data_IF_467510078780
#
_entry.id   IF_467510078780
#
_cell.length_a   1.000
_cell.length_b   1.000
_cell.length_c   1.000
_cell.angle_alpha   90.00
_cell.angle_beta   90.00
_cell.angle_gamma   90.00
#
_symmetry.space_group_name_H-M   'P 1'
#
loop_
_entity.id
_entity.type
_entity.pdbx_description
1 polymer ?
#
# COMPACT_ATOMS: atom_id res chain seq x y z
N UNK A 1 11.21 15.29 7.39
CA UNK A 1 11.49 15.79 6.64
C UNK A 1 10.12 14.98 5.18
N UNK A 2 8.97 15.75 4.58
CA UNK A 2 8.21 15.33 4.10
C UNK A 2 9.09 14.65 2.81
N UNK A 3 10.49 14.99 2.27
CA UNK A 3 11.15 14.15 1.07
C UNK A 3 11.38 12.90 1.25
N UNK A 4 12.05 12.75 2.90
CA UNK A 4 12.63 11.56 3.11
C UNK A 4 11.22 10.61 3.16
N UNK A 5 10.07 11.15 3.89
CA UNK A 5 9.05 10.58 3.76
C UNK A 5 8.82 9.37 2.44
N UNK A 6 8.54 10.72 1.60
CA UNK A 6 8.19 9.86 0.22
C UNK A 6 9.12 9.13 -0.22
N UNK A 7 10.61 8.63 0.18
CA UNK A 7 11.36 8.19 -0.04
C UNK A 7 11.46 6.62 0.88
N UNK A 8 11.22 6.77 1.86
CA UNK A 8 10.41 5.86 2.83
C UNK A 8 9.67 4.67 2.50
N UNK A 9 8.64 5.78 1.87
CA UNK A 9 7.66 5.01 1.10
C UNK A 9 7.96 4.16 -0.41
N UNK A 10 8.52 4.85 -1.13
CA UNK A 10 8.89 4.50 -2.57
C UNK A 10 9.74 3.44 -2.30
N UNK A 11 11.19 3.19 -0.86
CA UNK A 11 11.66 2.20 -0.59
C UNK A 11 11.02 0.41 -0.83
N UNK A 12 9.95 0.76 0.45
CA UNK A 12 9.36 -0.60 0.35
C UNK A 12 8.21 -0.82 -0.33
N UNK A 13 8.11 -0.09 -1.69
CA UNK A 13 7.30 -0.32 -2.70
C UNK A 13 8.26 -0.82 -3.49
N UNK A 14 9.32 -0.37 -3.79
CA UNK A 14 9.84 -1.01 -4.66
C UNK A 14 10.91 -2.61 -4.13
N UNK A 15 11.40 -2.81 -2.97
CA UNK A 15 11.41 -3.35 -2.44
C UNK A 15 10.28 -4.81 -2.71
N UNK A 16 8.80 -4.24 -2.35
CA UNK A 16 7.66 -5.38 -2.84
C UNK A 16 7.59 -5.71 -4.37
N UNK A 17 8.02 -4.46 -4.99
CA UNK A 17 8.25 -5.05 -6.19
C UNK A 17 9.14 -5.81 -6.83
N UNK A 18 10.06 -6.01 -6.15
CA UNK A 18 11.61 -6.75 -6.67
C UNK A 18 10.84 -8.28 -6.14
N UNK A 19 10.19 -8.83 -5.37
CA UNK A 19 9.74 -9.51 -4.46
C UNK A 19 10.61 -9.78 -3.14
N UNK A 20 11.43 -8.82 -2.52
CA UNK A 20 11.76 -8.68 -1.07
C UNK A 20 11.35 -8.57 -0.22
N UNK A 21 10.32 -8.83 -0.25
CA UNK A 21 9.62 -9.23 1.46
C UNK A 21 9.99 -8.93 2.67
N UNK A 22 11.37 -9.21 2.49
CA UNK A 22 12.49 -8.87 3.94
C UNK A 22 12.38 -7.67 3.71
N UNK A 23 12.75 -6.68 3.01
CA UNK A 23 13.37 -5.61 2.73
C UNK A 23 12.35 -4.42 2.87
N UNK A 24 11.23 -5.00 2.12
CA UNK A 24 9.87 -4.71 2.33
C UNK A 24 9.25 -3.54 3.51
N UNK A 25 9.15 -5.28 4.55
CA UNK A 25 8.57 -5.51 5.76
C UNK A 25 9.52 -4.27 7.18
N UNK A 26 11.28 -3.98 6.20
CA UNK A 26 11.67 -3.78 7.00
C UNK A 26 11.54 -1.44 7.47
N UNK A 27 10.70 -1.24 6.33
CA UNK A 27 9.93 0.15 6.20
C UNK A 27 9.42 0.26 7.52
N UNK A 28 8.49 -0.64 7.84
CA UNK A 28 7.49 -0.74 8.61
C UNK A 28 7.83 -0.62 10.23
N UNK A 29 6.68 0.15 10.67
CA UNK A 29 6.91 -0.03 12.44
C UNK A 29 6.98 -0.86 13.02
N UNK A 30 7.20 -1.67 13.99
CA UNK A 30 6.56 -2.70 14.57
C UNK A 30 5.07 -2.56 15.25
N UNK A 31 4.79 -1.74 15.24
CA UNK A 31 3.56 -1.42 15.82
C UNK A 31 2.52 -1.03 14.35
N UNK A 32 2.75 -1.17 13.01
CA UNK A 32 2.46 -0.67 12.12
C UNK A 32 0.73 -1.26 11.53
N UNK A 33 -0.01 -0.25 11.22
CA UNK A 33 -1.53 -0.89 11.21
C UNK A 33 -1.67 -1.33 9.48
N UNK A 34 -2.22 -2.04 9.06
CA UNK A 34 -2.02 -1.99 7.56
C UNK A 34 -3.70 -2.83 6.92
N UNK A 35 -4.49 -1.71 7.23
CA UNK A 35 -5.91 -1.61 6.80
C UNK A 35 -6.32 -2.31 5.46
N UNK A 36 -7.33 -3.07 5.59
CA UNK A 36 -8.36 -3.81 3.99
C UNK A 36 -8.73 -2.04 3.78
N UNK A 37 -9.44 -2.89 3.08
CA UNK A 37 -10.36 -1.59 2.07
C UNK A 37 -11.62 -1.72 2.97
N UNK A 38 -12.46 -1.34 3.24
CA UNK A 38 -13.44 -1.03 4.58
C UNK A 38 -14.46 -1.72 3.50
N UNK A 39 -15.05 -2.02 2.56
CA UNK A 39 -16.30 -2.28 1.99
C UNK A 39 -15.90 -4.29 1.45
N UNK A 40 -14.80 -4.34 1.97
CA UNK A 40 -14.28 -6.19 1.76
C UNK A 40 -14.99 -6.67 3.04
N UNK A 41 -15.66 -8.23 2.75
CA UNK A 41 -16.01 -8.73 3.88
C UNK A 41 -14.79 -9.26 4.74
N UNK A 42 -15.27 -8.88 5.79
CA UNK A 42 -14.01 -9.64 6.92
C UNK A 42 -13.23 -8.27 6.66
N UNK A 43 -13.69 -7.17 6.39
CA UNK A 43 -11.92 -6.06 6.34
C UNK A 43 -12.02 -5.66 7.86
N UNK A 44 -10.64 -5.48 8.02
CA UNK A 44 -10.06 -5.38 9.63
C UNK A 44 -8.68 -4.98 9.32
N UNK A 45 -7.67 -4.78 10.40
CA UNK A 45 -6.52 -4.51 10.65
C UNK A 45 -5.13 -5.19 10.98
N UNK A 46 -4.36 -5.12 10.54
CA UNK A 46 -3.41 -6.40 10.73
C UNK A 46 -1.96 -5.57 11.23
N UNK A 47 -1.92 -5.92 12.78
CA UNK A 47 -0.84 -5.36 13.05
C UNK A 47 0.37 -5.79 13.34
N UNK A 48 1.54 -5.43 13.40
CA UNK A 48 2.79 -5.21 13.09
C UNK A 48 3.39 -6.34 11.84
N UNK A 49 4.96 -6.00 12.07
CA UNK A 49 5.28 -6.70 10.25
C UNK A 49 5.26 -8.24 9.92
N UNK A 50 4.56 -8.87 11.17
CA UNK A 50 4.31 -10.35 10.75
C UNK A 50 3.44 -10.81 10.35
N UNK A 51 2.07 -10.02 10.79
CA UNK A 51 0.85 -9.77 10.05
C UNK A 51 0.91 -9.48 8.67
N UNK A 52 1.40 -8.16 8.45
CA UNK A 52 1.20 -7.60 6.96
C UNK A 52 2.65 -8.63 6.46
N UNK A 53 2.98 -9.49 6.81
CA UNK A 53 3.92 -10.43 5.73
C UNK A 53 2.63 -11.51 5.55
N UNK A 54 1.71 -11.90 6.43
CA UNK A 54 0.96 -13.03 5.81
C UNK A 54 -0.19 -12.59 4.94
N UNK A 55 -0.70 -11.09 5.29
CA UNK A 55 -1.33 -9.88 4.51
C UNK A 55 -0.45 -10.31 2.74
N UNK A 56 0.45 -10.30 2.77
CA UNK A 56 1.58 -9.92 1.63
C UNK A 56 1.08 -11.47 0.96
N UNK A 57 1.28 -12.87 1.35
CA UNK A 57 1.06 -14.15 1.06
C UNK A 57 -0.10 -14.28 0.55
N UNK A 58 -1.40 -13.95 1.75
CA UNK A 58 -2.48 -13.98 0.81
C UNK A 58 -2.99 -13.06 -0.15
N UNK A 59 -2.60 -11.77 -0.50
CA UNK A 59 -2.83 -11.07 -1.47
C UNK A 59 -2.07 -11.85 -2.47
N UNK A 60 -0.76 -12.23 -3.04
CA UNK A 60 0.23 -12.49 -3.76
C UNK A 60 -0.47 -13.67 -4.27
N UNK A 61 -1.03 -14.57 -3.26
CA UNK A 61 -1.21 -15.98 -3.49
C UNK A 61 -3.13 -16.14 -4.56
N UNK A 62 -3.91 -15.10 -4.25
CA UNK A 62 -5.02 -14.44 -4.42
C UNK A 62 -4.96 -14.36 -6.14
N UNK A 63 -3.77 -14.17 -7.03
CA UNK A 63 -3.44 -13.71 -8.11
C UNK A 63 -2.26 -14.38 -8.82
N UNK A 64 -2.44 -14.45 -10.43
CA UNK A 64 -1.41 -14.59 -11.43
C UNK A 64 -1.24 -13.23 -11.53
N UNK A 65 0.13 -13.41 -11.86
CA UNK A 65 0.89 -11.88 -12.79
C UNK A 65 0.39 -10.43 -12.05
N UNK A 66 0.37 -10.83 -10.69
CA UNK A 66 -0.02 -9.32 -10.21
C UNK A 66 0.99 -8.27 -10.25
N UNK A 67 0.97 -6.90 -10.66
CA UNK A 67 1.86 -5.83 -10.90
C UNK A 67 0.90 -4.61 -10.37
N UNK A 68 1.77 -4.08 -9.59
CA UNK A 68 1.38 -2.67 -8.97
C UNK A 68 2.15 -1.31 -9.05
N UNK A 69 2.01 -0.95 -10.22
CA UNK A 69 3.15 0.07 -10.75
C UNK A 69 2.68 0.95 -10.26
N UNK A 70 3.97 2.25 -9.52
CA UNK A 70 3.40 3.21 -8.93
C UNK A 70 3.28 4.33 -10.33
N UNK A 71 1.98 5.25 -10.03
CA UNK A 71 1.84 6.31 -11.35
C UNK A 71 1.94 7.68 -10.29
N UNK A 72 1.67 8.51 -9.36
CA UNK A 72 2.33 8.99 -8.56
C UNK A 72 2.39 9.04 -7.31
N UNK A 73 3.68 9.32 -6.39
CA UNK A 73 3.97 9.50 -5.27
C UNK A 73 4.09 11.09 -4.81
N UNK A 74 2.80 11.55 -3.94
CA UNK A 74 2.13 12.67 -3.15
C UNK A 74 2.83 12.84 -1.95
N UNK A 75 3.50 13.80 -1.98
CA UNK A 75 4.18 14.35 -0.76
C UNK A 75 2.92 15.05 0.38
N UNK A 76 2.44 14.71 1.32
CA UNK A 76 1.69 15.33 2.19
C UNK A 76 2.04 15.51 3.58
N UNK A 77 3.41 15.66 3.55
CA UNK A 77 3.89 15.83 4.78
C UNK A 77 4.33 14.34 5.68
N UNK A 78 3.65 14.38 6.54
CA UNK A 78 3.84 13.28 7.66
C UNK A 78 3.41 12.13 6.84
N UNK A 79 2.35 12.35 5.62
CA UNK A 79 1.91 11.43 4.93
C UNK A 79 2.40 11.62 3.68
N UNK A 80 2.10 10.27 2.62
CA UNK A 80 2.42 10.16 1.36
C UNK A 80 1.49 9.44 0.60
N UNK A 81 0.44 10.16 -0.51
CA UNK A 81 -0.90 9.40 -1.17
C UNK A 81 0.26 8.54 -2.00
N UNK A 82 0.18 7.36 -2.36
CA UNK A 82 0.78 6.73 -4.11
C UNK A 82 -0.93 6.06 -4.81
N UNK A 83 -0.73 6.73 -6.17
CA UNK A 83 -1.65 5.92 -7.13
C UNK A 83 -1.10 5.26 -7.54
N UNK A 84 -1.59 4.02 -7.95
CA UNK A 84 -0.85 2.97 -8.88
C UNK A 84 -1.57 2.32 -9.52
N UNK A 85 -1.42 1.93 -10.71
CA UNK A 85 -2.41 0.85 -11.61
C UNK A 85 -1.96 -0.52 -10.91
N UNK A 86 -2.89 -1.19 -11.15
CA UNK A 86 -3.15 -2.88 -10.33
C UNK A 86 -3.80 -3.58 -11.72
N UNK A 87 -2.72 -4.18 -12.24
CA UNK A 87 -3.03 -5.59 -12.81
C UNK A 87 -3.19 -6.72 -12.21
N UNK A 88 -3.98 -7.84 -12.91
CA UNK A 88 -3.71 -9.10 -12.35
C UNK A 88 -4.93 -10.14 -12.63
N UNK A 89 -4.71 -11.18 -12.76
CA UNK A 89 -5.87 -11.90 -12.61
C UNK A 89 -6.19 -12.87 -11.89
N UNK A 90 -7.53 -13.34 -11.25
CA UNK A 90 -7.95 -13.60 -9.83
C UNK A 90 -7.19 -15.45 -10.13
N UNK A 91 -7.07 -16.04 -9.55
CA UNK A 91 -6.10 -17.04 -9.12
C UNK A 91 -7.64 -18.44 -9.05
N UNK A 92 -7.71 -18.98 -9.82
CA UNK A 92 -9.00 -19.57 -9.69
C UNK A 92 -10.78 -19.07 -10.26
N UNK A 93 -10.53 -18.03 -10.48
CA UNK A 93 -11.89 -17.19 -10.76
C UNK A 93 -11.66 -16.62 -12.61
N UNK A 94 -10.24 -16.23 -12.89
CA UNK A 94 -9.91 -16.39 -13.76
C UNK A 94 -10.11 -14.41 -14.91
N UNK A 95 -10.64 -13.88 -13.44
CA UNK A 95 -11.24 -12.40 -13.95
C UNK A 95 -10.17 -11.65 -13.67
N UNK A 96 -9.76 -11.04 -14.86
CA UNK A 96 -8.90 -9.89 -14.88
C UNK A 96 -8.90 -8.46 -14.33
N UNK A 97 -8.14 -7.95 -13.33
CA UNK A 97 -8.08 -6.58 -13.08
C UNK A 97 -7.46 -6.28 -13.91
N UNK A 98 -7.70 -4.74 -13.96
CA UNK A 98 -7.14 -3.65 -14.44
C UNK A 98 -7.16 -2.29 -14.03
N UNK A 99 -7.00 -1.63 -12.83
CA UNK A 99 -7.50 -0.66 -12.36
C UNK A 99 -6.54 0.34 -11.85
N UNK A 100 -6.80 1.92 -11.45
CA UNK A 100 -6.05 2.54 -10.36
C UNK A 100 -6.62 2.85 -9.15
N UNK A 101 -5.70 2.65 -8.16
CA UNK A 101 -6.23 2.54 -6.73
C UNK A 101 -4.99 3.90 -6.00
N UNK A 102 -5.30 4.06 -4.74
CA UNK A 102 -4.62 4.94 -3.86
C UNK A 102 -4.37 4.30 -2.68
N UNK A 103 -3.34 4.42 -2.16
CA UNK A 103 -3.19 4.29 -0.74
C UNK A 103 -2.83 5.62 -0.01
N UNK A 104 -2.86 5.77 0.96
CA UNK A 104 -2.08 6.53 2.27
C UNK A 104 -1.30 6.05 3.02
N UNK A 105 0.02 6.36 3.47
CA UNK A 105 0.72 5.65 4.13
C UNK A 105 1.17 7.00 4.82
N UNK A 106 0.86 7.05 6.53
CA UNK A 106 1.70 7.43 7.14
C UNK A 106 2.66 7.09 7.99
N UNK A 107 3.68 8.23 7.42
CA UNK A 107 5.14 7.74 8.46
C UNK A 107 5.33 8.67 9.43
N UNK A 108 6.21 8.27 10.17
CA UNK A 108 6.72 8.33 11.55
C UNK A 108 8.41 8.25 11.92
N UNK A 109 8.94 8.92 12.30
CA UNK A 109 10.78 8.74 12.44
C UNK A 109 11.17 7.93 11.65
N UNK A 110 10.98 8.09 10.00
CA UNK A 110 11.76 7.18 9.21
C UNK A 110 10.73 5.76 9.46
N UNK A 111 9.86 5.26 9.50
CA UNK A 111 9.34 4.02 9.53
C UNK A 111 7.73 4.23 8.89
N UNK A 112 7.09 3.45 8.15
CA UNK A 112 5.43 3.39 7.67
C UNK A 112 4.75 3.15 9.08
N UNK A 113 3.60 3.98 9.78
CA UNK A 113 2.81 3.32 11.34
C UNK A 113 1.14 3.03 10.29
N UNK A 114 0.94 3.22 9.45
CA UNK A 114 -0.42 2.96 8.83
C UNK A 114 -0.03 3.12 7.22
N UNK A 115 -1.87 1.96 7.08
CA UNK A 115 -1.60 2.17 5.53
C UNK A 115 -3.12 1.54 5.19
N UNK A 116 -3.27 2.88 4.15
CA UNK A 116 -4.77 3.38 4.50
C UNK A 116 -5.35 2.73 2.58
N UNK A 117 -6.20 2.07 2.72
CA UNK A 117 -6.13 2.15 1.16
C UNK A 117 -7.51 2.91 0.62
N UNK A 118 -7.69 3.63 -0.32
CA UNK A 118 -8.56 3.90 -0.85
C UNK A 118 -8.99 3.69 -2.78
N UNK A 119 -10.35 3.63 -3.03
CA UNK A 119 -10.92 3.41 -4.23
C UNK A 119 -9.92 4.37 -5.29
N UNK A 120 -9.81 5.71 -4.95
CA UNK A 120 -9.34 6.56 -6.14
C UNK A 120 -8.09 8.06 -5.61
N UNK A 121 -7.71 8.01 -6.17
CA UNK A 121 -6.73 9.04 -6.28
C UNK A 121 -7.39 10.45 -5.38
N UNK A 122 -8.49 10.57 -5.85
CA UNK A 122 -9.46 11.76 -4.82
C UNK A 122 -10.08 11.83 -3.87
N UNK A 123 -10.54 10.56 -3.55
CA UNK A 123 -10.58 10.03 -2.07
C UNK A 123 -9.34 9.77 -0.98
N UNK A 124 -8.28 9.83 -1.82
CA UNK A 124 -7.02 9.55 -0.82
C UNK A 124 -6.73 11.08 -0.47
N UNK A 125 -6.64 11.83 -1.60
CA UNK A 125 -6.15 13.16 -1.52
C UNK A 125 -7.11 13.54 -0.47
N UNK A 126 -8.60 13.92 -0.79
CA UNK A 126 -9.36 13.91 0.39
C UNK A 126 -8.93 14.01 1.67
N UNK A 127 -8.77 13.06 2.24
CA UNK A 127 -8.28 12.03 3.13
C UNK A 127 -7.10 12.40 3.81
N UNK A 128 -6.28 13.10 3.14
CA UNK A 128 -5.05 13.92 3.68
C UNK A 128 -5.37 15.69 3.83
N UNK A 129 -6.06 16.01 3.11
CA UNK A 129 -6.92 17.38 3.08
C UNK A 129 -5.90 18.18 1.87
N UNK A 130 -5.89 17.56 1.19
CA UNK A 130 -5.63 18.09 -0.33
C UNK A 130 -6.56 17.80 -1.37
N UNK A 131 -6.81 18.95 -2.06
CA UNK A 131 -7.75 19.20 -2.79
C UNK A 131 -7.55 18.48 -4.60
N UNK A 132 -7.85 17.85 -4.95
CA UNK A 132 -7.81 17.39 -6.09
C UNK A 132 -7.91 18.98 -7.41
#
# INVERSE_FOLDING_TARGET
>A
MSAQNVEVVRGMIDAFNRGDFEASLAYLDEDVEWHDPPDVPGAGVHRGPEEVRRWFARWLGAWENYTARVEELIDAGDRVVVVHHERGRGRGSGVEVDNRSANVFDVSCGKIVRRRPFPDRSQALDAVGLLD
#
